data_IF_173708410082
#
_entry.id   IF_173708410082
#
_cell.length_a   1.000
_cell.length_b   1.000
_cell.length_c   1.000
_cell.angle_alpha   90.00
_cell.angle_beta   90.00
_cell.angle_gamma   90.00
#
_symmetry.space_group_name_H-M   'P 1'
#
loop_
_entity.id
_entity.type
_entity.pdbx_description
1 polymer ?
#
# COMPACT_ATOMS: atom_id res chain seq x y z
N UNK A 1 15.14 -4.93 -11.14
CA UNK A 1 15.23 -5.44 -9.46
C UNK A 1 14.99 -4.16 -8.58
N UNK A 2 16.25 -3.47 -8.25
CA UNK A 2 15.97 -2.27 -7.36
C UNK A 2 14.93 -1.22 -7.59
N UNK A 3 14.15 -0.89 -8.48
CA UNK A 3 13.09 0.30 -8.58
C UNK A 3 11.81 -0.40 -8.12
N UNK A 4 11.93 -2.13 -8.40
CA UNK A 4 10.55 -2.26 -8.04
C UNK A 4 10.21 -2.81 -6.70
N UNK A 5 11.40 -3.59 -6.20
CA UNK A 5 11.36 -2.49 -4.45
C UNK A 5 11.25 -1.34 -3.87
N UNK A 6 11.75 -0.36 -4.20
CA UNK A 6 11.15 0.80 -3.83
C UNK A 6 10.27 0.88 -4.11
N UNK A 7 9.09 0.78 -5.44
CA UNK A 7 8.11 0.99 -5.41
C UNK A 7 6.91 -0.01 -4.09
N UNK A 8 7.07 -1.16 -4.30
CA UNK A 8 6.65 -2.19 -2.95
C UNK A 8 6.74 -1.45 -1.74
N UNK A 9 8.13 -0.83 -1.19
CA UNK A 9 8.07 -0.23 0.12
C UNK A 9 7.51 1.04 0.16
N UNK A 10 7.58 2.61 -0.73
CA UNK A 10 6.36 3.19 -0.83
C UNK A 10 5.00 2.95 -0.75
N UNK A 11 4.72 1.60 -1.49
CA UNK A 11 3.20 1.34 -1.21
C UNK A 11 2.96 0.67 0.14
N UNK A 12 3.56 -0.49 0.26
CA UNK A 12 3.69 -0.82 2.05
C UNK A 12 3.66 -0.14 2.78
N UNK A 13 4.73 1.31 2.68
CA UNK A 13 3.98 1.81 3.88
C UNK A 13 2.71 3.17 3.60
N UNK A 14 2.57 3.09 2.64
CA UNK A 14 1.13 4.10 1.91
C UNK A 14 0.04 3.01 3.01
N UNK A 15 -0.05 1.48 2.38
CA UNK A 15 -0.61 0.90 2.91
C UNK A 15 -1.29 0.59 4.57
N UNK A 16 0.32 0.58 5.07
CA UNK A 16 -0.03 0.34 6.38
C UNK A 16 -0.38 1.23 7.11
N UNK A 17 -0.08 2.72 6.77
CA UNK A 17 -0.58 3.78 7.26
C UNK A 17 -2.11 4.32 7.22
N UNK A 18 -2.71 4.11 6.11
CA UNK A 18 -4.40 3.72 6.26
C UNK A 18 -4.47 2.65 6.65
N UNK A 19 -4.27 1.38 7.31
CA UNK A 19 -4.83 0.30 7.99
C UNK A 19 -4.77 0.62 9.37
N UNK A 20 -3.40 1.26 9.89
CA UNK A 20 -3.46 2.16 11.07
C UNK A 20 -4.59 3.48 11.15
N UNK A 21 -5.35 3.83 10.40
CA UNK A 21 -6.27 5.03 10.48
C UNK A 21 -7.66 3.97 11.00
N UNK A 22 -7.87 2.78 10.20
CA UNK A 22 -8.89 2.07 10.49
C UNK A 22 -9.66 1.33 11.83
N UNK A 23 -10.77 1.57 12.09
CA UNK A 23 -10.94 0.80 13.75
C UNK A 23 -10.04 -0.28 13.69
N UNK A 24 -10.42 -1.81 12.87
CA UNK A 24 -10.05 -3.12 12.82
C UNK A 24 -8.04 -2.83 13.14
N UNK A 25 -7.28 -2.00 12.48
CA UNK A 25 -6.24 -1.83 12.26
C UNK A 25 -5.57 -3.03 11.47
N UNK A 26 -6.60 -3.54 10.49
CA UNK A 26 -6.32 -4.82 10.19
C UNK A 26 -6.25 -4.48 8.32
N UNK A 27 -5.15 -5.21 7.31
CA UNK A 27 -5.11 -5.00 6.19
C UNK A 27 -5.85 -6.24 5.33
N UNK A 28 -6.83 -6.98 6.26
CA UNK A 28 -7.71 -8.24 5.77
C UNK A 28 -8.80 -7.29 5.68
N UNK A 29 -9.64 -6.23 6.01
CA UNK A 29 -10.64 -5.67 5.58
C UNK A 29 -10.37 -4.40 4.99
N UNK A 30 -9.07 -3.90 4.41
CA UNK A 30 -9.09 -2.74 3.83
C UNK A 30 -9.11 -3.14 2.11
N UNK A 31 -9.55 -1.75 1.87
CA UNK A 31 -10.21 -1.93 0.00
C UNK A 31 -9.30 -1.09 -0.64
N UNK A 32 -9.01 -1.38 -2.00
CA UNK A 32 -8.45 -0.73 -2.78
C UNK A 32 -9.00 0.47 -3.01
N UNK A 33 -9.88 0.85 -2.80
CA UNK A 33 -10.66 2.52 -3.05
C UNK A 33 -10.08 3.22 -1.83
N UNK A 34 -10.14 2.49 -0.21
CA UNK A 34 -9.28 3.18 0.98
C UNK A 34 -7.95 3.93 0.38
N UNK A 35 -7.07 2.99 -0.38
CA UNK A 35 -5.70 3.09 -0.09
C UNK A 35 -5.95 3.95 -1.47
N UNK A 36 -6.43 3.89 -2.67
CA UNK A 36 -6.40 4.82 -3.33
C UNK A 36 -6.71 6.34 -3.17
N UNK A 37 -7.85 6.81 -2.28
CA UNK A 37 -8.20 7.82 -1.65
C UNK A 37 -6.92 8.08 -0.88
N UNK A 38 -6.26 7.20 -0.23
CA UNK A 38 -5.46 7.86 0.75
C UNK A 38 -4.03 8.30 -0.14
N UNK A 39 -3.17 7.75 -1.09
CA UNK A 39 -2.39 8.00 -2.35
C UNK A 39 -2.21 8.94 -2.81
N UNK A 40 -3.87 9.93 -3.42
CA UNK A 40 -4.31 10.86 -3.68
C UNK A 40 -3.91 11.95 -3.07
N UNK A 41 -3.95 11.87 -1.58
CA UNK A 41 -3.75 12.57 -0.31
C UNK A 41 -2.61 12.93 0.07
N UNK A 42 -1.81 14.23 -0.60
CA UNK A 42 -0.59 14.07 -0.69
C UNK A 42 0.00 13.98 0.91
N UNK A 43 -0.81 15.32 1.69
CA UNK A 43 -0.43 14.89 2.87
C UNK A 43 -0.42 13.85 4.07
N UNK A 44 -1.08 12.90 3.47
CA UNK A 44 -1.11 11.23 4.04
C UNK A 44 0.14 10.54 3.77
N UNK A 45 0.67 10.73 4.77
CA UNK A 45 2.09 9.77 4.83
C UNK A 45 3.20 10.44 3.77
N UNK A 46 3.15 12.09 4.15
CA UNK A 46 4.03 12.89 3.28
C UNK A 46 5.60 12.32 3.29
N UNK A 47 6.20 11.16 3.49
CA UNK A 47 6.85 10.93 3.72
C UNK A 47 7.05 9.54 2.55
N UNK A 48 6.29 9.37 1.83
CA UNK A 48 5.60 8.76 0.52
C UNK A 48 6.38 9.25 -0.59
N UNK A 49 7.34 8.82 -1.64
CA UNK A 49 7.66 9.21 -2.70
C UNK A 49 6.89 9.10 -4.12
N UNK A 50 5.29 9.75 -4.29
CA UNK A 50 4.84 8.81 -5.54
C UNK A 50 5.34 8.99 -6.58
N UNK A 51 6.49 9.44 -6.75
CA UNK A 51 7.07 9.72 -7.98
C UNK A 51 7.77 8.61 -8.34
N UNK A 52 8.04 7.93 -7.45
CA UNK A 52 8.90 6.32 -6.92
C UNK A 52 7.87 4.98 -7.67
N UNK A 53 6.73 5.56 -6.53
CA UNK A 53 5.23 4.85 -6.89
C UNK A 53 5.03 4.68 -9.26
N UNK A 54 4.98 6.00 -9.42
CA UNK A 54 4.24 6.06 -10.74
C UNK A 54 5.72 5.21 -11.58
N UNK A 55 7.04 5.66 -11.12
CA UNK A 55 7.71 5.34 -12.15
C UNK A 55 8.11 3.52 -11.90
N UNK A 56 7.41 3.15 -10.89
CA UNK A 56 7.32 1.74 -10.83
C UNK A 56 6.07 1.13 -11.29
N UNK A 57 5.04 1.25 -11.46
CA UNK A 57 3.65 1.28 -12.37
C UNK A 57 4.28 1.00 -13.79
N UNK A 58 4.83 1.94 -14.10
CA UNK A 58 5.20 2.46 -15.49
C UNK A 58 6.24 1.17 -15.81
N UNK A 59 7.10 0.42 -15.28
CA UNK A 59 8.18 -0.14 -15.10
C UNK A 59 7.73 -2.06 -15.36
N UNK A 60 6.46 -1.82 -14.25
CA UNK A 60 6.01 -3.42 -14.41
C UNK A 60 4.78 -3.27 -15.28
N UNK A 61 4.56 -2.32 -16.53
CA UNK A 61 3.72 -2.19 -17.06
C UNK A 61 1.95 -2.55 -16.56
N UNK A 62 2.02 -1.75 -15.29
CA UNK A 62 0.88 -1.67 -14.44
C UNK A 62 0.02 -0.66 -14.30
N UNK A 63 -1.27 -0.31 -14.05
CA UNK A 63 -1.72 0.77 -13.63
C UNK A 63 -1.46 0.36 -11.73
N UNK A 64 -1.55 1.85 -11.44
CA UNK A 64 -1.93 1.73 -9.40
C UNK A 64 -2.61 1.15 -9.15
N UNK A 65 -3.65 1.04 -9.70
CA UNK A 65 -4.80 0.10 -9.15
C UNK A 65 -4.48 -1.48 -8.80
N UNK A 66 -3.68 -2.09 -10.11
CA UNK A 66 -2.86 -3.53 -10.00
C UNK A 66 -2.33 -3.49 -9.13
N UNK A 67 -1.09 -2.50 -8.73
CA UNK A 67 -0.22 -2.49 -8.13
C UNK A 67 -0.21 -2.05 -7.02
N UNK A 68 -1.37 -1.26 -6.28
CA UNK A 68 -1.82 -1.16 -4.98
C UNK A 68 -2.67 -2.67 -4.27
N UNK A 69 -3.41 -3.60 -5.54
CA UNK A 69 -4.34 -4.09 -4.88
C UNK A 69 -3.06 -5.82 -4.81
N UNK A 70 -2.03 -5.84 -5.33
CA UNK A 70 -1.48 -7.05 -5.46
C UNK A 70 -0.23 -6.73 -4.26
N UNK A 71 -0.32 -5.34 -3.38
CA UNK A 71 0.51 -5.07 -2.19
C UNK A 71 -0.60 -5.72 -1.21
N UNK A 72 -1.39 -5.21 -1.31
CA UNK A 72 -2.48 -5.00 -0.47
C UNK A 72 -2.52 -6.67 0.07
N UNK A 73 -2.96 -7.39 -1.21
CA UNK A 73 -3.30 -9.55 -0.88
C UNK A 73 -1.67 -10.22 -0.55
N UNK A 74 -0.27 -9.44 -0.93
CA UNK A 74 1.13 -9.81 -0.18
C UNK A 74 0.89 -9.78 0.81
N UNK A 75 0.52 -8.31 1.08
CA UNK A 75 0.63 -8.06 2.76
C UNK A 75 -0.41 -8.49 4.00
N UNK A 76 -1.83 -9.08 3.34
CA UNK A 76 -2.66 -9.91 3.74
C UNK A 76 -2.31 -11.45 4.28
N UNK A 77 -1.00 -11.65 3.38
CA UNK A 77 -0.68 -13.54 3.64
C UNK A 77 0.04 -13.55 4.34
N UNK A 78 0.56 -12.03 5.11
CA UNK A 78 1.56 -11.67 6.14
C UNK A 78 1.30 -10.95 7.04
N UNK A 79 -0.39 -11.03 7.74
CA UNK A 79 -0.78 -10.02 8.18
C UNK A 79 -0.49 -10.25 9.58
N UNK A 80 -0.40 -11.13 10.52
CA UNK A 80 -0.43 -11.66 11.80
C UNK A 80 1.74 -11.14 12.06
N UNK A 81 2.53 -11.28 11.01
CA UNK A 81 3.64 -11.21 11.05
C UNK A 81 4.04 -9.69 11.04
N UNK A 82 3.59 -8.51 10.20
CA UNK A 82 3.62 -7.52 9.79
C UNK A 82 2.65 -6.87 10.69
N UNK A 83 2.43 -7.58 11.99
CA UNK A 83 1.48 -6.34 12.76
C UNK A 83 0.15 -6.31 12.48
N UNK A 84 -0.15 -6.29 11.34
CA UNK A 84 -1.75 -5.75 10.48
C UNK A 84 -2.74 -6.78 10.17
N UNK A 85 -2.66 -7.69 11.21
CA UNK A 85 -3.90 -8.54 11.37
C UNK A 85 -5.17 -7.93 12.07
N UNK A 86 -4.67 -7.30 12.56
CA UNK A 86 -6.14 -6.26 13.65
C UNK A 86 -7.09 -7.40 14.46
N UNK A 87 -7.98 -6.44 14.66
CA UNK A 87 -9.16 -7.28 15.56
C UNK A 87 -10.19 -7.48 14.90
N UNK A 88 -9.97 -7.96 14.18
CA UNK A 88 -11.38 -8.92 13.03
C UNK A 88 -11.77 -9.89 14.02
#
# INVERSE_FOLDING_TARGET
MEKILFTIDELTGLVTAACLMRPSKSVLDIELKSVKKKYKTQSFAAGVDRSIIEKGCAMIEKDLDYVINEVITGMRECAEEIGLKGTL
#
